data_IF_288273506045
#
_entry.id   IF_288273506045
#
_cell.length_a   1.000
_cell.length_b   1.000
_cell.length_c   1.000
_cell.angle_alpha   90.00
_cell.angle_beta   90.00
_cell.angle_gamma   90.00
#
_symmetry.space_group_name_H-M   'P 1'
#
loop_
_entity.id
_entity.type
_entity.pdbx_description
1 polymer ?
#
# COMPACT_ATOMS: atom_id res chain seq x y z
N UNK A 1 5.10 32.37 8.37
CA UNK A 1 5.10 31.94 9.63
C UNK A 1 3.22 31.97 10.43
N UNK A 2 2.76 32.42 10.44
CA UNK A 2 1.33 31.77 10.79
C UNK A 2 0.09 30.85 10.26
N UNK A 3 0.77 30.82 9.24
CA UNK A 3 -0.05 29.85 8.02
C UNK A 3 0.55 28.09 8.64
N UNK A 4 1.91 28.01 9.24
CA UNK A 4 2.43 26.51 9.55
C UNK A 4 1.85 26.38 10.73
N UNK A 5 2.02 27.38 11.70
CA UNK A 5 1.54 27.19 13.16
C UNK A 5 -0.04 26.88 13.33
N UNK A 6 -1.12 27.28 12.79
CA UNK A 6 -2.40 26.78 12.07
C UNK A 6 -2.89 25.70 12.19
N UNK A 7 -1.70 25.32 10.61
CA UNK A 7 -1.72 23.69 10.12
C UNK A 7 -1.32 22.90 10.86
N UNK A 8 0.00 22.80 11.55
CA UNK A 8 0.63 21.88 12.77
C UNK A 8 -0.95 21.39 13.56
N UNK A 9 -0.92 22.60 14.34
CA UNK A 9 -2.26 22.45 15.48
C UNK A 9 -3.47 21.93 14.72
N UNK A 10 -3.90 21.76 13.64
CA UNK A 10 -4.96 21.38 13.17
C UNK A 10 -4.76 19.88 12.48
N UNK A 11 -3.71 19.29 12.32
CA UNK A 11 -2.94 17.93 12.25
C UNK A 11 -2.74 17.48 13.35
N UNK A 12 -2.48 17.85 14.67
CA UNK A 12 -2.18 17.14 16.03
C UNK A 12 -3.79 17.02 16.59
N UNK A 13 -4.73 17.82 16.33
CA UNK A 13 -6.14 17.92 16.70
C UNK A 13 -6.77 16.40 15.80
N UNK A 14 -6.33 16.57 14.62
CA UNK A 14 -6.78 15.20 13.75
C UNK A 14 -6.08 13.64 14.76
N UNK A 15 -4.81 13.69 14.89
CA UNK A 15 -4.41 12.27 15.32
C UNK A 15 -4.71 12.49 16.67
N UNK A 16 -5.20 12.90 17.73
CA UNK A 16 -5.30 13.35 19.21
C UNK A 16 -7.14 12.55 18.86
N UNK A 17 -8.26 12.81 18.04
CA UNK A 17 -9.41 12.56 18.04
C UNK A 17 -9.52 11.18 17.35
N UNK A 18 -8.48 10.34 17.11
CA UNK A 18 -8.63 8.90 16.52
C UNK A 18 -8.88 8.15 17.55
N UNK A 19 -9.77 7.25 17.16
CA UNK A 19 -10.00 6.27 18.03
C UNK A 19 -8.65 5.69 18.54
N UNK A 20 -8.68 5.57 19.78
CA UNK A 20 -7.24 4.87 20.57
C UNK A 20 -6.93 3.58 19.48
N UNK A 21 -5.77 2.91 19.58
CA UNK A 21 -5.30 1.72 18.86
C UNK A 21 -5.98 0.35 19.21
N UNK A 22 -6.31 0.66 20.73
CA UNK A 22 -7.19 0.01 21.13
C UNK A 22 -8.92 -0.57 21.08
N UNK A 23 -9.17 0.49 20.33
CA UNK A 23 -10.93 0.80 20.43
C UNK A 23 -10.97 -0.56 19.38
N UNK A 24 -10.56 -1.69 19.16
CA UNK A 24 -11.22 -2.70 18.00
C UNK A 24 -11.51 -3.87 18.76
N UNK A 25 -11.32 -4.31 19.77
CA UNK A 25 -11.62 -5.52 20.31
C UNK A 25 -12.88 -5.62 21.33
N UNK A 26 -14.16 -4.80 20.70
CA UNK A 26 -15.32 -4.93 21.34
C UNK A 26 -15.98 -5.84 19.88
N UNK A 27 -16.26 -7.20 19.91
CA UNK A 27 -17.75 -7.87 19.32
C UNK A 27 -17.30 -9.01 18.52
N UNK A 28 -16.16 -9.27 18.76
CA UNK A 28 -15.58 -10.44 17.70
C UNK A 28 -14.89 -11.94 18.34
N UNK A 29 -14.97 -12.54 18.92
CA UNK A 29 -14.07 -13.91 20.01
C UNK A 29 -13.23 -13.93 19.21
N UNK A 30 -12.62 -14.14 17.69
CA UNK A 30 -11.66 -14.68 16.67
C UNK A 30 -11.09 -13.70 15.99
N UNK A 31 -9.66 -13.59 15.75
CA UNK A 31 -9.03 -12.71 15.12
C UNK A 31 -9.13 -13.80 13.41
N UNK A 32 -9.57 -12.51 12.55
CA UNK A 32 -9.39 -12.70 11.06
C UNK A 32 -7.92 -12.59 10.56
N UNK A 33 -7.36 -13.77 9.53
CA UNK A 33 -6.50 -13.40 8.78
C UNK A 33 -6.70 -13.67 7.34
N UNK A 34 -6.54 -12.99 6.72
CA UNK A 34 -7.14 -13.82 5.16
C UNK A 34 -6.14 -13.63 4.59
N UNK A 35 -5.88 -14.71 3.69
CA UNK A 35 -4.81 -14.86 2.78
C UNK A 35 -4.78 -14.57 1.36
N UNK A 36 -4.22 -13.48 0.72
CA UNK A 36 -4.36 -13.20 -0.73
C UNK A 36 -3.63 -13.77 -1.74
N UNK A 37 -3.87 -14.42 -2.55
CA UNK A 37 -3.09 -15.37 -3.84
C UNK A 37 -3.24 -14.30 -5.24
N UNK A 38 -1.86 -14.43 -5.53
CA UNK A 38 -2.18 -13.63 -6.87
C UNK A 38 -1.65 -14.63 -7.75
N UNK A 39 -0.90 -15.91 -7.79
CA UNK A 39 -0.84 -17.00 -8.50
C UNK A 39 -1.90 -17.46 -9.60
N UNK A 40 -1.05 -18.54 -10.06
CA UNK A 40 -2.28 -19.80 -10.78
C UNK A 40 -2.86 -20.62 -9.60
N UNK A 41 -3.68 -20.37 -9.90
CA UNK A 41 -4.80 -21.74 -9.38
C UNK A 41 -4.32 -22.98 -9.04
N UNK A 42 -4.53 -23.26 -7.84
CA UNK A 42 -3.79 -24.83 -7.25
C UNK A 42 -1.86 -24.18 -7.79
N UNK A 43 -1.46 -23.25 -8.22
CA UNK A 43 0.00 -22.88 -7.91
C UNK A 43 1.20 -23.22 -6.44
N UNK A 44 1.92 -22.52 -7.08
CA UNK A 44 3.19 -22.17 -5.73
C UNK A 44 2.76 -21.68 -4.89
N UNK A 45 2.35 -20.08 -5.35
CA UNK A 45 1.61 -19.12 -4.58
C UNK A 45 0.42 -19.67 -4.05
N UNK A 46 -0.54 -20.03 -4.37
CA UNK A 46 -2.01 -20.64 -3.72
C UNK A 46 -1.08 -21.29 -2.36
N UNK A 47 -0.23 -22.54 -2.58
CA UNK A 47 0.36 -23.28 -2.01
C UNK A 47 0.94 -22.47 -0.94
N UNK A 48 1.65 -21.39 -0.80
CA UNK A 48 2.54 -20.95 -0.21
C UNK A 48 1.61 -20.08 0.75
N UNK A 49 0.37 -18.91 0.48
CA UNK A 49 -0.59 -19.10 0.93
C UNK A 49 -1.27 -19.53 2.04
N UNK A 50 -1.96 -20.47 1.60
CA UNK A 50 -2.31 -21.86 2.13
C UNK A 50 -1.49 -22.09 3.51
N UNK A 51 -0.25 -22.41 3.27
CA UNK A 51 0.56 -22.91 4.61
C UNK A 51 0.90 -21.61 5.11
N UNK A 52 1.25 -20.14 5.14
CA UNK A 52 0.51 -19.30 5.94
C UNK A 52 -0.48 -19.19 6.92
N UNK A 53 -1.27 -19.25 6.15
CA UNK A 53 -2.91 -19.56 6.67
C UNK A 53 -2.85 -20.37 8.04
N UNK A 54 -2.46 -21.92 7.58
CA UNK A 54 -2.20 -23.11 8.24
C UNK A 54 -1.86 -22.51 9.65
N UNK A 55 -0.45 -21.78 9.19
CA UNK A 55 0.49 -21.12 10.57
C UNK A 55 -0.52 -20.34 11.18
N UNK A 56 -1.47 -19.28 10.84
CA UNK A 56 -2.19 -18.42 11.57
C UNK A 56 -3.47 -18.97 11.94
N UNK A 57 -3.88 -20.36 11.67
CA UNK A 57 -5.12 -21.20 12.12
C UNK A 57 -4.12 -22.35 13.46
N UNK A 58 -2.77 -21.98 13.42
CA UNK A 58 -2.49 -22.66 14.67
C UNK A 58 -2.18 -21.70 15.76
N UNK A 59 -1.83 -20.50 15.11
CA UNK A 59 -1.99 -19.74 16.48
C UNK A 59 -4.09 -18.83 17.42
N UNK A 60 -4.83 -19.81 16.36
CA UNK A 60 -5.86 -19.57 16.87
C UNK A 60 -6.73 -18.02 15.69
N UNK A 61 -6.59 -18.01 14.50
CA UNK A 61 -6.75 -17.34 13.87
C UNK A 61 -7.66 -17.59 13.12
N UNK A 62 -9.34 -17.59 13.05
CA UNK A 62 -9.60 -17.97 11.54
C UNK A 62 -9.62 -17.24 10.75
N UNK A 63 -9.51 -18.36 9.12
CA UNK A 63 -8.77 -17.89 8.35
C UNK A 63 -9.49 -17.89 7.15
N UNK A 64 -9.23 -16.76 5.98
CA UNK A 64 -10.34 -16.89 5.48
C UNK A 64 -9.64 -16.82 3.51
N UNK A 65 -9.42 -17.55 2.26
CA UNK A 65 -8.72 -17.45 1.28
C UNK A 65 -9.50 -16.77 0.28
N UNK A 66 -8.41 -15.95 -0.89
CA UNK A 66 -9.30 -15.00 -1.82
C UNK A 66 -7.71 -15.86 -2.78
N UNK A 67 -8.35 -16.10 -4.21
CA UNK A 67 -7.37 -16.43 -5.65
C UNK A 67 -7.74 -15.10 -6.30
N UNK A 68 -7.12 -14.35 -6.18
CA UNK A 68 -7.49 -13.08 -7.47
C UNK A 68 -7.73 -13.15 -8.79
N UNK A 69 -7.36 -14.77 -9.74
CA UNK A 69 -7.64 -14.64 -11.04
C UNK A 69 -9.49 -15.59 -10.62
N UNK A 70 -9.72 -15.84 -9.80
CA UNK A 70 -11.05 -15.88 -9.51
C UNK A 70 -11.95 -14.58 -9.69
N UNK A 71 -12.19 -13.58 -9.84
CA UNK A 71 -11.88 -12.17 -9.60
C UNK A 71 -12.15 -11.40 -10.95
N UNK A 72 -12.97 -10.74 -10.78
CA UNK A 72 -12.60 -9.42 -12.35
C UNK A 72 -12.47 -8.11 -11.40
N UNK A 73 -11.12 -7.36 -12.03
CA UNK A 73 -10.64 -6.49 -11.76
C UNK A 73 -10.17 -5.24 -12.72
N UNK A 74 -10.98 -4.36 -13.07
CA UNK A 74 -10.48 -3.60 -13.78
C UNK A 74 -9.37 -2.43 -12.95
N UNK A 75 -8.28 -2.11 -14.33
CA UNK A 75 -7.29 -1.36 -13.65
C UNK A 75 -7.70 0.10 -13.50
N UNK A 76 -6.96 0.75 -12.69
CA UNK A 76 -7.28 2.37 -12.73
C UNK A 76 -7.42 3.10 -13.48
N UNK A 77 -8.33 4.16 -14.05
CA UNK A 77 -8.33 5.22 -15.49
C UNK A 77 -7.86 6.34 -14.98
N UNK A 78 -7.29 6.24 -13.56
CA UNK A 78 -6.23 7.85 -13.16
C UNK A 78 -7.53 8.82 -13.43
N UNK A 79 -9.01 8.73 -13.56
CA UNK A 79 -9.95 9.59 -13.36
C UNK A 79 -10.23 10.98 -12.02
N UNK A 80 -9.44 10.24 -10.84
CA UNK A 80 -9.71 10.80 -9.41
C UNK A 80 -11.26 11.20 -9.01
N UNK A 81 -12.29 10.79 -9.75
CA UNK A 81 -13.65 10.36 -9.09
C UNK A 81 -13.72 10.53 -7.84
N UNK A 82 -13.34 8.93 -7.16
CA UNK A 82 -12.95 8.33 -5.95
C UNK A 82 -12.28 9.64 -4.70
N UNK A 83 -11.38 10.34 -4.93
CA UNK A 83 -10.66 11.84 -4.38
C UNK A 83 -11.27 12.59 -4.34
N UNK A 84 -12.17 13.22 -5.68
CA UNK A 84 -13.16 13.96 -5.53
C UNK A 84 -14.08 13.79 -4.71
N UNK A 85 -14.79 12.56 -4.59
CA UNK A 85 -15.97 12.21 -3.88
C UNK A 85 -15.54 12.13 -2.05
N UNK A 86 -14.31 11.84 -1.85
CA UNK A 86 -13.79 12.10 -0.71
C UNK A 86 -14.01 13.43 0.17
N UNK A 87 -13.30 14.14 -0.85
CA UNK A 87 -13.47 15.27 -0.07
C UNK A 87 -14.26 16.39 -0.22
N UNK A 88 -15.80 16.19 -0.94
CA UNK A 88 -16.48 16.56 -1.75
C UNK A 88 -17.65 16.02 -0.10
N UNK A 89 -17.57 15.05 0.88
CA UNK A 89 -18.47 15.16 1.77
C UNK A 89 -18.95 13.85 1.16
N UNK A 90 -18.62 12.56 0.20
CA UNK A 90 -20.00 11.75 -0.62
C UNK A 90 -18.72 10.20 -0.12
N UNK A 91 -17.96 10.30 0.44
CA UNK A 91 -17.29 8.78 1.33
C UNK A 91 -16.13 8.15 0.00
N UNK A 92 -15.74 8.15 -0.80
CA UNK A 92 -14.84 8.17 -2.02
C UNK A 92 -15.11 6.74 -2.48
N UNK A 93 -16.35 6.52 -2.92
CA UNK A 93 -16.62 5.38 -3.69
C UNK A 93 -15.74 5.47 -5.15
N UNK A 94 -15.16 4.23 -5.96
CA UNK A 94 -14.71 4.24 -7.22
C UNK A 94 -16.11 3.96 -8.06
N UNK A 95 -15.93 4.96 -9.25
CA UNK A 95 -16.80 4.74 -10.69
C UNK A 95 -16.74 3.34 -11.28
N UNK A 96 -15.76 2.31 -11.15
CA UNK A 96 -15.75 1.36 -11.66
C UNK A 96 -16.29 0.49 -10.68
N UNK A 97 -17.37 -0.70 -11.63
CA UNK A 97 -18.29 -1.64 -10.67
C UNK A 97 -17.88 -3.03 -11.27
N UNK A 98 -17.02 -3.45 -10.38
CA UNK A 98 -15.84 -4.91 -10.59
C UNK A 98 -15.57 -5.26 -9.14
N UNK A 99 -15.46 -6.63 -9.07
CA UNK A 99 -15.36 -7.14 -7.90
C UNK A 99 -13.91 -6.59 -7.03
N UNK A 100 -13.28 -5.23 -7.12
CA UNK A 100 -12.28 -4.77 -6.51
C UNK A 100 -13.03 -4.05 -5.01
N UNK A 101 -14.25 -3.71 -4.78
CA UNK A 101 -14.86 -3.32 -3.52
C UNK A 101 -15.35 -4.21 -2.88
N UNK A 102 -15.78 -5.37 -3.28
CA UNK A 102 -15.72 -6.84 -2.24
C UNK A 102 -14.30 -7.31 -1.87
N UNK A 103 -13.08 -7.28 -2.45
CA UNK A 103 -12.00 -7.84 -2.37
C UNK A 103 -11.52 -6.74 -0.74
N UNK A 104 -11.80 -5.10 -1.07
CA UNK A 104 -11.74 -4.20 -0.75
C UNK A 104 -12.10 -4.55 0.85
N UNK A 105 -14.20 -4.87 0.59
CA UNK A 105 -14.22 -5.18 1.93
C UNK A 105 -13.66 -5.74 3.15
N UNK A 106 -13.53 -7.16 2.16
CA UNK A 106 -12.78 -8.39 2.98
C UNK A 106 -11.15 -8.03 3.12
N UNK A 107 -10.71 -7.42 2.73
CA UNK A 107 -9.28 -6.31 3.35
C UNK A 107 -9.61 -5.75 4.49
N UNK A 108 -10.54 -5.09 4.92
CA UNK A 108 -10.85 -4.41 5.49
C UNK A 108 -11.30 -5.26 6.78
N UNK A 109 -12.20 -5.76 6.77
CA UNK A 109 -12.66 -6.82 7.62
C UNK A 109 -11.60 -7.59 8.02
N UNK A 110 -10.38 -7.96 7.72
CA UNK A 110 -9.54 -8.65 8.08
C UNK A 110 -8.86 -7.96 9.17
N UNK A 111 -7.99 -8.54 10.54
CA UNK A 111 -7.32 -8.24 11.53
C UNK A 111 -5.95 -8.22 10.91
N UNK A 112 -5.06 -9.20 10.00
CA UNK A 112 -3.77 -9.23 9.44
C UNK A 112 -4.45 -10.00 7.75
N UNK A 113 -3.31 -9.79 7.14
CA UNK A 113 -3.16 -9.71 5.59
C UNK A 113 -2.50 -10.72 5.34
N UNK A 114 -2.12 -12.01 4.61
CA UNK A 114 -0.92 -12.67 3.86
C UNK A 114 -1.14 -11.93 2.30
N UNK A 115 -0.67 -11.93 1.38
CA UNK A 115 -0.34 -11.59 0.28
C UNK A 115 1.16 -12.77 -0.46
N UNK A 116 0.13 -13.66 -1.39
CA UNK A 116 1.78 -14.16 -2.22
C UNK A 116 1.13 -13.49 -3.85
N UNK A 117 2.52 -13.17 -4.09
CA UNK A 117 2.10 -12.91 -5.40
C UNK A 117 3.92 -13.76 -6.23
N UNK A 118 3.18 -14.00 -7.88
CA UNK A 118 4.16 -14.30 -8.34
C UNK A 118 5.63 -13.24 -8.69
N UNK A 119 6.51 -13.32 -9.26
CA UNK A 119 7.58 -12.27 -9.41
C UNK A 119 7.76 -12.56 -11.25
N UNK A 120 7.09 -11.32 -11.58
CA UNK A 120 7.67 -11.34 -13.39
C UNK A 120 8.25 -10.09 -13.31
N UNK A 121 9.18 -9.64 -14.58
CA UNK A 121 10.18 -9.15 -14.51
C UNK A 121 10.64 -8.07 -13.41
N UNK A 122 11.37 -9.09 -12.71
CA UNK A 122 12.01 -8.74 -11.27
C UNK A 122 10.92 -7.77 -10.63
N UNK A 123 9.85 -7.68 -10.83
CA UNK A 123 8.63 -7.26 -9.84
C UNK A 123 7.44 -7.64 -9.96
N UNK A 124 6.32 -7.17 -9.15
CA UNK A 124 5.16 -7.71 -8.70
C UNK A 124 4.15 -7.88 -10.05
N UNK A 125 2.92 -8.93 -9.83
CA UNK A 125 2.44 -9.11 -11.13
C UNK A 125 1.64 -7.74 -11.68
N UNK A 126 0.95 -7.84 -12.63
CA UNK A 126 0.02 -6.77 -13.32
C UNK A 126 -0.99 -6.80 -12.47
N UNK A 127 -1.44 -8.01 -12.15
CA UNK A 127 -3.12 -8.04 -11.07
C UNK A 127 -2.51 -7.35 -9.85
N UNK A 128 -1.47 -7.90 -9.26
CA UNK A 128 -1.02 -6.46 -8.15
C UNK A 128 -1.01 -5.46 -8.17
N UNK A 129 -0.12 -4.67 -9.38
CA UNK A 129 -0.44 -3.36 -9.51
C UNK A 129 -1.57 -3.04 -9.76
N UNK A 130 -2.71 -3.56 -10.62
CA UNK A 130 -4.13 -3.23 -10.97
C UNK A 130 -4.63 -3.16 -9.03
N UNK A 131 -4.35 -3.85 -8.35
CA UNK A 131 -4.99 -3.45 -6.93
C UNK A 131 -4.28 -2.22 -6.24
N UNK A 132 -2.97 -2.33 -6.53
CA UNK A 132 -2.31 -1.09 -5.53
C UNK A 132 -2.80 0.14 -6.82
N UNK A 133 -2.88 0.15 -7.31
CA UNK A 133 -3.14 1.91 -8.03
C UNK A 133 -4.80 1.98 -8.00
N UNK A 134 -5.11 0.90 -7.48
CA UNK A 134 -6.64 1.37 -7.25
C UNK A 134 -7.19 1.27 -5.61
N UNK A 135 -6.33 1.64 -4.88
CA UNK A 135 -5.90 1.57 -3.68
C UNK A 135 -5.95 3.77 -3.75
N UNK A 136 -4.59 3.83 -4.31
CA UNK A 136 -4.06 5.19 -4.58
C UNK A 136 -4.72 5.85 -3.34
N UNK A 137 -5.15 7.30 -3.63
CA UNK A 137 -5.54 8.24 -3.24
C UNK A 137 -6.88 7.96 -2.46
N UNK A 138 -7.48 7.01 -2.63
CA UNK A 138 -8.83 6.79 -2.30
C UNK A 138 -8.67 6.16 -0.76
N UNK A 139 -7.64 5.46 -0.60
CA UNK A 139 -7.35 4.36 0.61
C UNK A 139 -5.96 5.27 1.62
N UNK A 140 -5.53 6.37 0.79
CA UNK A 140 -4.63 6.79 1.73
C UNK A 140 -4.94 7.28 3.14
N UNK A 141 -4.20 7.00 3.91
CA UNK A 141 -4.47 7.41 5.54
C UNK A 141 -4.62 9.01 5.72
N UNK A 142 -3.89 9.80 5.37
CA UNK A 142 -4.00 11.27 5.53
C UNK A 142 -5.88 11.54 4.60
N UNK A 143 -5.72 11.33 3.31
CA UNK A 143 -7.07 12.05 3.20
C UNK A 143 -8.20 11.69 3.09
N UNK A 144 -8.36 10.36 4.24
CA UNK A 144 -9.02 9.77 4.95
C UNK A 144 -9.43 10.18 6.06
N UNK A 145 -8.17 10.69 6.92
CA UNK A 145 -8.31 11.30 7.86
C UNK A 145 -9.13 12.90 7.45
N UNK A 146 -8.74 13.49 6.66
CA UNK A 146 -8.74 15.09 6.08
C UNK A 146 -10.07 14.73 5.84
N UNK A 147 -10.73 13.79 5.13
CA UNK A 147 -12.32 13.73 4.34
C UNK A 147 -13.32 13.24 5.20
N UNK A 148 -12.84 12.69 6.55
CA UNK A 148 -13.56 12.42 7.62
C UNK A 148 -13.92 13.59 8.42
N UNK A 149 -12.84 14.75 8.86
CA UNK A 149 -12.89 16.34 9.35
C UNK A 149 -13.73 16.55 8.73
N UNK A 150 -13.47 16.86 7.12
CA UNK A 150 -14.65 17.54 6.52
C UNK A 150 -15.51 17.00 6.41
N UNK A 151 -16.27 15.68 6.45
CA UNK A 151 -17.47 15.10 6.67
C UNK A 151 -18.03 15.41 8.31
N UNK A 152 -17.61 15.52 9.08
CA UNK A 152 -18.00 15.60 10.25
C UNK A 152 -18.40 17.23 10.65
N UNK A 153 -17.88 18.34 9.58
CA UNK A 153 -17.94 19.75 9.69
C UNK A 153 -18.81 20.05 8.80
N UNK A 154 -19.38 19.40 7.91
CA UNK A 154 -20.54 19.38 6.93
C UNK A 154 -21.48 18.55 6.75
N UNK A 155 -21.73 17.81 7.54
CA UNK A 155 -22.61 16.65 7.34
C UNK A 155 -22.88 15.64 6.62
N UNK A 156 -21.78 15.68 5.72
CA UNK A 156 -21.45 14.67 4.94
C UNK A 156 -21.12 13.26 4.82
N UNK A 157 -20.67 12.56 4.11
CA UNK A 157 -20.97 10.98 4.19
C UNK A 157 -19.19 11.00 4.63
N UNK A 158 -18.80 10.45 5.54
CA UNK A 158 -17.43 10.00 5.85
C UNK A 158 -17.29 8.69 5.48
N UNK A 159 -15.66 8.44 4.84
CA UNK A 159 -15.11 7.63 4.16
C UNK A 159 -15.64 6.39 5.30
N UNK A 160 -15.35 4.94 4.75
CA UNK A 160 -15.53 4.02 5.83
C UNK A 160 -14.11 3.75 6.67
N UNK A 161 -14.91 3.92 8.12
CA UNK A 161 -14.20 4.00 9.41
C UNK A 161 -12.65 2.88 9.66
N UNK A 162 -13.32 1.89 8.79
CA UNK A 162 -11.88 0.74 8.62
C UNK A 162 -11.05 1.11 7.79
N UNK A 163 -11.31 2.10 7.15
CA UNK A 163 -10.15 2.60 6.39
C UNK A 163 -8.39 2.90 7.23
N UNK A 164 -9.41 3.79 8.71
CA UNK A 164 -8.24 4.32 9.75
C UNK A 164 -7.70 3.08 10.72
N UNK A 165 -8.20 1.92 10.52
CA UNK A 165 -7.67 0.87 11.29
C UNK A 165 -6.45 0.55 11.19
N UNK A 166 -5.74 0.56 11.49
CA UNK A 166 -4.03 -0.34 11.31
C UNK A 166 -4.16 -1.80 11.41
N UNK A 167 -3.18 -2.11 10.74
CA UNK A 167 -3.40 -3.56 10.34
C UNK A 167 -1.59 -4.35 9.92
N UNK A 168 -1.67 -5.44 10.23
CA UNK A 168 -0.48 -6.42 9.99
C UNK A 168 -0.83 -6.57 8.49
N UNK A 169 0.58 -6.90 7.29
CA UNK A 169 0.41 -7.49 6.47
C UNK A 169 2.08 -7.96 6.16
N UNK A 170 1.44 -9.16 5.73
CA UNK A 170 3.06 -9.79 5.03
C UNK A 170 3.12 -10.33 3.90
N UNK A 171 3.94 -10.42 2.76
CA UNK A 171 4.29 -10.85 1.51
C UNK A 171 5.12 -11.72 1.26
N UNK A 172 4.80 -12.56 0.33
CA UNK A 172 5.50 -13.63 0.07
C UNK A 172 5.77 -13.69 -1.73
N UNK A 173 6.98 -13.61 -2.13
CA UNK A 173 6.94 -13.30 -3.85
C UNK A 173 7.86 -14.00 -4.14
N UNK A 174 7.06 -15.09 -5.46
CA UNK A 174 7.71 -16.44 -5.73
C UNK A 174 8.03 -16.39 -6.95
N UNK A 175 9.06 -16.36 -7.46
CA UNK A 175 9.73 -16.13 -8.43
C UNK A 175 10.75 -17.60 -8.98
N UNK A 176 10.36 -17.80 -10.58
CA UNK A 176 11.95 -18.46 -11.35
C UNK A 176 13.20 -18.89 -11.25
N UNK A 177 13.45 -17.50 -10.84
CA UNK A 177 15.13 -17.08 -10.98
C UNK A 177 15.39 -16.47 -10.14
N UNK A 178 16.66 -15.70 -9.86
CA UNK A 178 16.98 -14.88 -8.79
C UNK A 178 16.60 -13.11 -9.54
N UNK A 179 16.08 -13.03 -10.77
CA UNK A 179 15.22 -11.57 -10.86
C UNK A 179 14.01 -11.10 -10.32
N UNK A 180 14.94 -10.70 -9.25
CA UNK A 180 14.18 -10.62 -7.98
C UNK A 180 13.72 -9.14 -7.44
N UNK A 181 14.64 -8.15 -7.64
CA UNK A 181 15.27 -6.92 -7.21
C UNK A 181 14.75 -6.03 -6.94
N UNK A 182 13.12 -5.72 -7.56
CA UNK A 182 12.42 -4.63 -7.41
C UNK A 182 10.73 -5.19 -6.29
N UNK A 183 10.86 -6.54 -6.41
CA UNK A 183 9.85 -7.28 -6.27
C UNK A 183 9.11 -6.88 -4.96
N UNK A 184 9.96 -6.50 -3.88
CA UNK A 184 10.39 -6.04 -2.43
C UNK A 184 9.12 -4.28 -2.36
N UNK A 185 9.80 -3.65 -2.73
CA UNK A 185 9.28 -1.96 -2.61
C UNK A 185 7.84 -2.52 -3.68
N UNK A 186 7.53 -3.15 -4.81
CA UNK A 186 6.30 -3.01 -4.98
C UNK A 186 5.11 -3.45 -4.05
N UNK A 187 5.56 -4.51 -3.51
CA UNK A 187 5.12 -5.07 -2.50
C UNK A 187 4.35 -4.05 -1.44
N UNK A 188 5.15 -3.12 -0.94
CA UNK A 188 5.17 -2.79 0.18
C UNK A 188 4.39 -1.72 0.32
N UNK A 189 4.64 -0.70 -1.48
CA UNK A 189 4.09 0.17 -1.33
C UNK A 189 2.55 0.42 -1.19
N UNK A 190 1.87 -1.42 -1.02
CA UNK A 190 0.62 -1.38 -1.18
C UNK A 190 -0.15 -1.08 0.29
N UNK A 191 0.79 -1.22 1.21
CA UNK A 191 0.82 -1.31 2.75
C UNK A 191 1.07 0.17 3.05
N UNK A 192 2.21 0.43 2.65
CA UNK A 192 2.39 2.48 2.32
C UNK A 192 1.01 3.55 2.50
N UNK A 193 -0.04 3.20 0.92
CA UNK A 193 -1.28 3.62 1.12
C UNK A 193 -2.01 3.91 2.61
N UNK A 194 -2.50 2.89 2.95
CA UNK A 194 -3.22 2.97 4.10
C UNK A 194 -2.56 2.77 5.72
N UNK A 195 -1.07 2.92 5.40
CA UNK A 195 -0.27 3.21 6.65
C UNK A 195 -0.72 1.61 7.26
N UNK A 196 -0.50 0.86 6.84
CA UNK A 196 -0.42 -0.72 7.10
C UNK A 196 1.14 -1.26 7.74
N UNK A 197 0.98 -2.07 8.49
CA UNK A 197 2.19 -2.43 9.29
C UNK A 197 2.80 -3.89 8.34
N UNK A 198 4.19 -3.60 8.09
CA UNK A 198 4.70 -4.36 7.25
C UNK A 198 5.25 -5.25 8.37
N UNK A 199 4.75 -6.84 8.60
CA UNK A 199 5.40 -7.67 9.27
C UNK A 199 6.34 -8.64 8.53
N UNK A 200 6.23 -8.96 7.51
CA UNK A 200 7.45 -9.93 6.25
C UNK A 200 7.14 -9.28 5.10
N UNK A 201 8.32 -9.61 4.44
CA UNK A 201 8.24 -9.31 2.73
C UNK A 201 9.31 -9.82 2.62
N UNK A 202 8.85 -11.34 2.46
CA UNK A 202 9.94 -12.45 1.55
C UNK A 202 10.33 -12.39 0.46
N UNK A 203 10.94 -13.01 -0.17
CA UNK A 203 11.58 -12.91 -1.73
C UNK A 203 12.04 -14.77 -1.76
N UNK A 204 11.07 -15.17 -2.25
CA UNK A 204 11.46 -16.87 -2.52
C UNK A 204 11.81 -16.96 -3.84
N UNK A 205 13.27 -16.91 -4.49
CA UNK A 205 13.95 -17.28 -5.50
C UNK A 205 13.86 -18.34 -6.09
N UNK A 206 13.99 -19.12 -7.27
CA UNK A 206 14.12 -20.57 -7.25
C UNK A 206 13.23 -21.26 -7.18
N UNK A 207 11.89 -21.00 -7.32
CA UNK A 207 10.67 -21.51 -6.84
C UNK A 207 9.53 -22.34 -7.41
N UNK A 208 10.13 -22.95 -8.57
CA UNK A 208 9.48 -23.60 -9.23
C UNK A 208 8.29 -24.70 -9.27
N UNK A 209 9.40 -25.61 -8.07
CA UNK A 209 9.04 -26.71 -7.48
C UNK A 209 8.68 -26.27 -5.78
N UNK A 210 8.56 -25.00 -5.85
CA UNK A 210 8.63 -24.50 -4.41
C UNK A 210 7.12 -25.53 -3.06
N UNK A 211 6.49 -26.53 -4.06
CA UNK A 211 5.61 -27.56 -2.89
C UNK A 211 6.42 -28.39 -2.45
N UNK A 212 7.05 -29.02 -2.69
CA UNK A 212 8.73 -30.03 -2.18
C UNK A 212 9.67 -29.58 -1.91
N UNK A 213 9.43 -27.95 -1.20
CA UNK A 213 10.91 -27.12 -0.74
C UNK A 213 10.13 -26.97 1.01
N UNK A 214 10.73 -28.07 1.63
CA UNK A 214 10.22 -28.20 3.00
C UNK A 214 10.70 -26.64 4.17
N UNK A 215 11.61 -26.32 3.33
CA UNK A 215 12.20 -24.83 4.03
C UNK A 215 11.48 -23.76 3.68
N UNK A 216 11.18 -23.50 2.68
CA UNK A 216 10.47 -22.46 2.68
C UNK A 216 8.68 -22.68 2.49
N UNK A 217 8.23 -23.73 2.84
CA UNK A 217 6.89 -24.12 2.97
C UNK A 217 7.21 -23.61 5.03
N UNK A 218 8.13 -24.07 5.63
CA UNK A 218 8.23 -23.80 7.14
C UNK A 218 8.74 -22.27 7.07
N UNK A 219 8.64 -22.06 6.18
CA UNK A 219 8.96 -20.34 6.47
C UNK A 219 7.91 -19.26 5.94
N UNK A 220 6.98 -19.70 5.24
CA UNK A 220 5.79 -19.72 4.98
C UNK A 220 4.55 -19.95 6.03
N UNK A 221 5.13 -20.64 6.83
CA UNK A 221 4.23 -20.98 8.41
C UNK A 221 4.20 -20.45 9.22
N UNK A 222 5.53 -20.15 9.48
CA UNK A 222 6.18 -19.09 10.07
C UNK A 222 5.69 -17.74 10.05
N UNK A 223 5.29 -17.15 8.67
CA UNK A 223 5.01 -15.78 8.26
C UNK A 223 3.44 -15.53 9.05
N UNK A 224 2.81 -17.10 8.85
CA UNK A 224 1.31 -17.05 9.25
C UNK A 224 1.76 -16.75 10.70
N UNK A 225 2.01 -17.59 11.53
CA UNK A 225 2.38 -17.34 12.88
C UNK A 225 2.74 -15.30 13.07
N UNK A 226 3.58 -15.62 12.76
CA UNK A 226 3.94 -14.09 12.30
C UNK A 226 3.15 -12.78 12.59
N UNK A 227 2.10 -13.39 11.67
CA UNK A 227 1.41 -12.32 11.12
C UNK A 227 -0.36 -12.55 12.06
N UNK A 228 -0.49 -13.61 12.48
CA UNK A 228 -1.71 -13.39 14.08
C UNK A 228 -0.82 -13.42 15.04
N UNK A 229 0.00 -12.98 15.35
CA UNK A 229 0.67 -12.47 16.66
C UNK A 229 0.66 -11.11 16.32
N UNK A 230 1.74 -10.59 15.41
CA UNK A 230 0.87 -8.82 15.15
C UNK A 230 -0.55 -8.37 15.02
N UNK A 231 -1.50 -9.26 14.46
CA UNK A 231 -2.61 -9.02 14.74
C UNK A 231 -3.36 -8.95 15.91
N UNK A 232 -2.79 -9.57 16.90
CA UNK A 232 -3.46 -9.27 17.97
C UNK A 232 -2.82 -8.19 19.23
N UNK A 233 -1.75 -7.80 18.47
CA UNK A 233 -0.74 -7.05 19.47
C UNK A 233 0.27 -6.16 18.45
N UNK A 234 -0.41 -5.57 17.59
CA UNK A 234 0.59 -4.70 16.60
C UNK A 234 1.68 -3.65 17.48
N UNK A 235 1.32 -3.08 18.63
CA UNK A 235 2.19 -2.12 19.20
C UNK A 235 3.47 -2.80 19.60
N UNK A 236 3.47 -4.19 19.83
CA UNK A 236 4.76 -4.69 20.19
C UNK A 236 5.13 -5.55 19.51
N UNK A 237 4.76 -5.09 18.22
CA UNK A 237 5.21 -6.33 16.67
C UNK A 237 6.21 -5.62 16.02
N UNK A 238 7.32 -5.64 16.04
CA UNK A 238 8.78 -5.57 15.32
C UNK A 238 7.98 -6.10 13.29
N UNK A 239 9.57 -6.23 12.36
CA UNK A 239 9.74 -6.42 11.31
C UNK A 239 10.06 -7.96 11.53
N UNK A 240 9.51 -8.83 10.88
CA UNK A 240 9.96 -9.91 11.22
C UNK A 240 10.39 -10.83 9.75
N UNK A 241 10.96 -9.85 8.49
CA UNK A 241 11.45 -10.49 7.34
C UNK A 241 13.07 -9.97 7.48
N UNK A 242 13.65 -10.15 6.82
CA UNK A 242 15.23 -10.05 6.57
C UNK A 242 15.42 -9.10 6.49
N UNK A 243 15.96 -8.07 6.85
CA UNK A 243 16.40 -6.59 7.25
C UNK A 243 17.11 -5.90 5.91
N UNK A 244 16.66 -4.76 5.84
CA UNK A 244 16.76 -4.42 4.62
C UNK A 244 18.36 -3.59 4.41
N UNK A 245 18.48 -2.38 4.20
CA UNK A 245 19.08 -1.30 3.94
C UNK A 245 18.93 0.02 4.54
N UNK A 246 17.53 -0.05 4.48
CA UNK A 246 16.94 1.28 4.88
C UNK A 246 16.29 0.83 6.31
N UNK A 247 17.21 1.63 7.39
CA UNK A 247 16.59 1.15 9.01
C UNK A 247 14.72 1.49 9.15
N UNK A 248 14.68 2.66 8.56
CA UNK A 248 13.32 3.22 8.52
C UNK A 248 11.99 1.51 8.27
N UNK A 249 11.95 1.46 6.82
CA UNK A 249 10.94 0.73 6.16
C UNK A 249 11.57 -0.77 5.67
N UNK A 250 12.99 -0.66 5.90
CA UNK A 250 13.52 -2.45 5.57
C UNK A 250 13.78 -2.01 3.94
N UNK A 251 13.78 -0.86 3.04
CA UNK A 251 13.96 -1.22 1.62
C UNK A 251 15.31 -1.40 1.36
N UNK A 252 15.57 -2.40 0.38
CA UNK A 252 16.85 -2.37 -0.36
C UNK A 252 17.16 -1.45 -1.26
N UNK A 253 15.95 -0.52 -1.61
CA UNK A 253 16.19 0.22 -3.22
C UNK A 253 16.32 1.63 -2.53
N UNK A 254 17.15 2.25 -3.52
CA UNK A 254 17.30 3.54 -3.58
C UNK A 254 17.56 4.00 -4.80
N UNK A 255 16.96 5.32 -4.75
CA UNK A 255 17.47 6.30 -6.18
C UNK A 255 18.35 7.40 -5.46
N UNK A 256 19.64 7.23 -6.35
CA UNK A 256 20.67 8.05 -6.29
C UNK A 256 20.54 9.69 -7.47
N UNK A 257 20.54 10.01 -6.35
CA UNK A 257 20.16 11.59 -7.26
C UNK A 257 21.89 11.91 -7.99
N UNK A 258 21.99 13.20 -8.94
CA UNK A 258 23.22 14.17 -9.63
C UNK A 258 24.42 14.30 -8.29
N UNK A 259 23.64 14.76 -7.13
CA UNK A 259 24.70 14.87 -5.82
C UNK A 259 25.30 13.46 -5.19
N UNK A 260 24.65 12.51 -5.61
CA UNK A 260 25.34 11.26 -4.86
C UNK A 260 24.27 10.85 -3.20
N UNK A 261 23.07 11.98 -3.32
CA UNK A 261 21.97 11.75 -2.29
C UNK A 261 21.37 10.14 -2.85
N UNK A 262 21.47 9.37 -1.29
CA UNK A 262 20.21 8.39 -1.91
C UNK A 262 18.51 8.83 -1.18
N UNK A 263 18.02 8.42 -2.13
CA UNK A 263 16.63 8.23 -1.69
C UNK A 263 15.58 7.38 -1.50
N UNK A 264 15.47 6.63 -0.52
CA UNK A 264 14.64 5.53 -0.36
C UNK A 264 13.70 5.07 -1.16
N UNK A 265 13.34 4.00 -2.31
CA UNK A 265 12.10 4.16 -3.01
C UNK A 265 10.88 3.64 -2.48
N UNK A 266 10.92 3.47 -1.14
CA UNK A 266 9.64 3.35 -0.33
C UNK A 266 8.92 4.13 0.39
N UNK A 267 9.97 4.75 1.33
CA UNK A 267 9.78 5.52 2.42
C UNK A 267 9.68 7.32 1.78
N UNK A 268 10.86 7.38 1.04
CA UNK A 268 11.15 8.78 0.21
C UNK A 268 12.07 9.32 1.31
N UNK A 269 12.65 8.43 2.48
CA UNK A 269 13.80 9.32 3.30
C UNK A 269 14.94 9.84 2.47
N UNK A 270 15.43 10.62 2.48
CA UNK A 270 16.55 11.16 1.75
C UNK A 270 17.95 10.91 2.94
N UNK A 271 19.06 10.36 2.31
CA UNK A 271 20.17 10.80 2.94
C UNK A 271 21.61 10.23 2.22
N UNK A 272 22.64 9.34 3.06
CA UNK A 272 23.65 9.01 2.64
C UNK A 272 24.17 7.78 2.69
N UNK A 273 24.36 6.84 1.25
CA UNK A 273 24.86 5.62 1.50
C UNK A 273 26.22 5.19 1.79
N UNK A 274 26.34 4.95 3.09
CA UNK A 274 28.11 4.72 3.50
C UNK A 274 28.46 3.59 3.80
N UNK A 275 29.52 2.88 3.02
CA UNK A 275 29.88 1.40 3.04
C UNK A 275 31.39 1.57 4.51
N UNK A 276 30.67 0.45 5.39
CA UNK A 276 31.07 0.45 6.91
C UNK A 276 31.70 -1.26 6.44
N UNK A 277 32.58 -1.94 6.55
CA UNK A 277 33.42 -3.48 6.67
C UNK A 277 32.47 -4.05 5.37
N UNK A 278 32.33 -3.39 4.92
CA UNK A 278 32.13 -4.34 3.62
C UNK A 278 30.24 -4.65 3.01
N UNK A 279 29.81 -3.60 4.02
CA UNK A 279 28.04 -3.37 4.22
C UNK A 279 27.59 -2.24 4.13
N UNK A 280 26.87 -2.02 3.78
CA UNK A 280 25.80 -0.35 3.13
C UNK A 280 25.33 -0.32 4.44
N UNK A 281 25.40 1.43 4.91
CA UNK A 281 24.21 1.55 5.80
C UNK A 281 23.54 3.09 5.35
N UNK A 282 22.39 3.00 4.96
CA UNK A 282 21.71 4.21 4.68
C UNK A 282 21.71 4.81 6.23
N UNK A 283 22.52 6.42 6.16
CA UNK A 283 22.30 7.36 6.78
C UNK A 283 21.54 8.69 6.52
N UNK A 284 20.96 9.36 7.40
CA UNK A 284 20.08 10.26 7.37
C UNK A 284 19.75 10.62 8.31
N UNK A 285 19.25 12.23 8.50
CA UNK A 285 19.07 12.87 9.87
C UNK A 285 17.31 12.30 10.32
N UNK A 286 17.70 12.57 11.63
CA UNK A 286 16.15 11.85 12.41
C UNK A 286 14.75 13.06 11.83
N UNK A 287 14.96 14.44 11.58
CA UNK A 287 13.96 15.12 11.25
C UNK A 287 13.64 14.54 9.48
N UNK A 288 14.45 13.68 8.74
CA UNK A 288 13.66 13.16 7.45
C UNK A 288 12.63 12.47 7.80
N UNK A 289 12.03 11.47 9.12
CA UNK A 289 10.81 10.70 9.75
C UNK A 289 9.63 11.68 9.18
N UNK A 290 10.00 13.13 9.65
CA UNK A 290 8.82 13.50 9.15
C UNK A 290 7.86 13.82 7.92
N UNK A 291 8.74 13.52 7.14
CA UNK A 291 8.71 13.36 5.73
C UNK A 291 8.75 12.31 4.78
N UNK A 292 9.12 11.24 5.67
CA UNK A 292 8.16 9.90 5.62
C UNK A 292 7.11 9.57 5.16
N UNK A 293 6.65 8.64 3.67
CA UNK A 293 5.32 8.54 3.15
C UNK A 293 4.58 7.76 3.85
N UNK A 294 5.06 6.49 5.11
CA UNK A 294 4.42 5.89 5.77
C UNK A 294 4.33 6.44 6.79
N UNK A 295 4.31 8.31 7.37
CA UNK A 295 4.63 8.10 8.82
C UNK A 295 3.05 9.51 8.65
N UNK A 296 2.97 9.58 9.42
CA UNK A 296 1.26 10.72 9.38
C UNK A 296 1.86 11.98 9.10
N UNK A 297 2.80 12.42 9.38
CA UNK A 297 3.50 13.97 8.84
C UNK A 297 3.58 13.87 7.50
N UNK A 298 4.05 12.89 7.40
CA UNK A 298 4.49 12.43 5.56
C UNK A 298 3.51 12.62 4.66
N UNK A 299 2.31 11.54 4.87
CA UNK A 299 1.10 11.62 4.33
C UNK A 299 0.45 13.24 4.08
N UNK A 300 0.44 14.05 5.46
CA UNK A 300 -0.11 15.49 5.35
C UNK A 300 0.52 16.12 4.77
N UNK A 301 2.20 15.89 4.49
CA UNK A 301 2.55 16.66 3.60
C UNK A 301 2.28 16.63 2.19
N UNK A 302 2.73 15.27 1.67
CA UNK A 302 2.41 15.24 0.47
C UNK A 302 0.97 15.24 0.20
N UNK A 303 -0.15 15.26 1.26
CA UNK A 303 -1.37 15.76 0.67
C UNK A 303 -1.73 17.39 0.11
N UNK A 304 -1.25 18.01 1.45
CA UNK A 304 -0.63 19.47 0.87
C UNK A 304 -0.10 19.58 -0.14
N UNK A 305 0.92 19.18 -0.84
CA UNK A 305 1.54 19.08 -2.00
C UNK A 305 1.21 18.84 -3.35
N UNK A 306 -0.05 17.99 -3.10
CA UNK A 306 -1.16 17.62 -4.24
C UNK A 306 -2.28 18.79 -4.13
N UNK A 307 -2.51 19.17 -2.82
CA UNK A 307 -3.76 20.55 -2.73
C UNK A 307 -3.24 21.54 -3.40
N UNK A 308 -1.66 21.91 -3.28
CA UNK A 308 -0.90 22.70 -3.65
C UNK A 308 -1.19 23.09 -5.70
N UNK A 309 -0.53 21.66 -6.21
CA UNK A 309 -0.36 21.52 -7.35
C UNK A 309 -2.01 21.32 -8.33
N UNK A 310 -2.71 20.79 -7.59
CA UNK A 310 -4.28 20.67 -8.00
C UNK A 310 -5.07 22.27 -8.51
N UNK A 311 -4.30 23.44 -7.26
CA UNK A 311 -4.74 24.49 -7.53
C UNK A 311 -4.04 25.11 -8.59
N UNK A 312 -2.65 24.84 -8.72
CA UNK A 312 -2.40 25.57 -10.05
C UNK A 312 -2.51 25.03 -11.02
N UNK A 313 -2.84 23.94 -11.11
CA UNK A 313 -3.61 22.96 -12.63
C UNK A 313 -5.05 23.36 -12.35
N UNK A 314 -5.57 23.94 -11.78
CA UNK A 314 -6.72 24.98 -12.32
C UNK A 314 -6.89 26.25 -12.60
N UNK A 315 -5.83 27.01 -12.49
CA UNK A 315 -5.30 28.05 -12.64
C UNK A 315 -5.08 27.95 -13.55
N UNK A 316 -3.97 27.51 -14.46
CA UNK A 316 -3.45 27.36 -15.55
C UNK A 316 -4.50 26.35 -16.67
N UNK A 317 -5.63 25.80 -16.21
CA UNK A 317 -6.47 25.28 -17.39
C UNK A 317 -7.36 26.83 -18.20
N UNK A 318 -7.40 27.96 -17.05
CA UNK A 318 -7.92 29.04 -17.49
C UNK A 318 -7.04 29.62 -18.52
N UNK A 319 -6.11 29.07 -18.57
CA UNK A 319 -4.93 30.19 -19.83
C UNK A 319 -5.32 29.85 -21.30
N UNK A 320 -5.41 31.07 -21.71
CA UNK A 320 -5.05 30.51 -23.18
C UNK A 320 -3.98 29.81 -23.76
N UNK A 321 -3.28 29.62 -23.01
CA UNK A 321 -2.13 29.19 -23.72
C UNK A 321 -2.56 27.23 -23.49
N UNK A 322 -3.28 27.16 -22.27
CA UNK A 322 -3.32 25.81 -22.40
C UNK A 322 -4.58 25.53 -22.81
N UNK A 323 -5.88 26.18 -23.10
CA UNK A 323 -6.99 25.98 -24.38
C UNK A 323 -6.31 25.81 -25.49
N UNK A 324 -5.56 25.96 -26.18
CA UNK A 324 -5.04 25.94 -27.23
C UNK A 324 -3.86 24.89 -27.53
N UNK A 325 -3.48 24.90 -26.78
CA UNK A 325 -3.05 23.72 -26.53
C UNK A 325 -3.49 22.43 -26.55
N UNK A 326 -4.34 22.49 -25.34
CA UNK A 326 -5.72 21.39 -25.31
C UNK A 326 -6.46 20.94 -26.79
N UNK A 327 -6.82 22.19 -27.50
CA UNK A 327 -6.97 22.09 -28.96
C UNK A 327 -6.33 21.64 -29.79
N UNK A 328 -4.94 21.93 -29.75
CA UNK A 328 -4.00 21.13 -30.70
C UNK A 328 -3.94 20.12 -30.87
N UNK A 329 -3.77 19.60 -28.92
CA UNK A 329 -3.20 17.67 -29.04
C UNK A 329 -4.68 17.25 -29.13
N UNK A 330 -5.53 17.16 -29.09
CA UNK A 330 -6.88 16.97 -29.23
C UNK A 330 -7.25 16.34 -30.72
N UNK A 331 -6.77 16.94 -31.90
CA UNK A 331 -7.32 16.95 -33.27
C UNK A 331 -5.84 16.49 -33.98
N UNK A 332 -4.80 16.83 -33.09
CA UNK A 332 -3.34 16.47 -33.97
C UNK A 332 -3.43 14.86 -34.84
N UNK A 333 -3.68 13.55 -34.03
CA UNK A 333 -3.74 12.80 -34.49
C UNK A 333 -4.74 11.81 -33.61
N UNK A 334 -5.47 10.67 -34.26
CA UNK A 334 -6.43 9.91 -33.48
C UNK A 334 -5.69 9.00 -33.06
N UNK A 335 -5.79 7.91 -32.16
CA UNK A 335 -5.54 6.82 -31.36
C UNK A 335 -5.73 5.74 -32.46
N UNK A 336 -5.15 4.52 -32.76
CA UNK A 336 -5.30 3.35 -33.41
C UNK A 336 -6.00 2.45 -32.75
N UNK A 337 -6.94 1.62 -33.13
CA UNK A 337 -7.65 1.09 -32.40
C UNK A 337 -7.96 -0.19 -33.00
N UNK A 338 -7.56 -1.32 -32.15
CA UNK A 338 -8.31 -2.73 -33.42
C UNK A 338 -9.15 -2.75 -33.93
N UNK A 339 -9.71 -3.16 -35.28
CA UNK A 339 -10.81 -3.74 -35.81
C UNK A 339 -10.86 -5.08 -35.03
N UNK A 340 -12.19 -4.48 -34.58
CA UNK A 340 -12.75 -5.70 -33.55
C UNK A 340 -13.84 -6.46 -34.53
N UNK A 341 -13.96 -7.53 -34.79
CA UNK A 341 -14.53 -8.66 -35.71
C UNK A 341 -16.00 -8.66 -34.94
N UNK A 342 -16.31 -8.08 -35.89
CA UNK A 342 -18.27 -7.90 -35.09
C UNK A 342 -18.85 -9.39 -35.04
#
# INVERSE_FOLDING_TARGET
MAFHTERENRYDALVVNMPGRNAGYLGGTYMKILGISGGMRNGGNDAMCKEALMGAQEMGAEVEFIQLQNLHIEHCTGCTACVQSLFAGKGGACVLHDDFDWLLDKMLDADGIVFSTPIFEKGATGLFHTITDRFGPRLDRGNNMIATDISGKTGGKAPDPRVLKEKAISFMSVGGSDWVTRVQVDCAMLALTPKWTVIDNDVFPWSLSIMVDDNKLGRAHEIGKNIATAAKDLDHMTYQGEAGVCPHCHSRNFHLDKSGKAICCLCGIEGELASAGGKYEFRFDPAQLEHAHDTIPGKFKHGDDIQQNTGKKFENMKTEKFQQNAAKYKTFIQPLVPERQA
#
